data_IF_091410262841
#
_entry.id   IF_091410262841
#
_cell.length_a   1.000
_cell.length_b   1.000
_cell.length_c   1.000
_cell.angle_alpha   90.00
_cell.angle_beta   90.00
_cell.angle_gamma   90.00
#
_symmetry.space_group_name_H-M   'P 1'
#
loop_
_entity.id
_entity.type
_entity.pdbx_description
1 polymer ?
#
# COMPACT_ATOMS: atom_id res chain seq x y z
N UNK A 1 13.01 -9.13 -15.55
CA UNK A 1 12.79 -9.63 -14.15
C UNK A 1 12.38 -11.20 -13.99
N UNK A 2 13.79 -11.51 -13.51
CA UNK A 2 13.68 -13.46 -13.09
C UNK A 2 12.93 -13.94 -12.38
N UNK A 3 11.57 -13.14 -12.14
CA UNK A 3 10.59 -14.30 -10.99
C UNK A 3 9.43 -15.27 -12.08
N UNK A 4 9.55 -16.52 -11.54
CA UNK A 4 9.28 -17.63 -12.39
C UNK A 4 7.22 -18.00 -11.42
N UNK A 5 7.67 -17.41 -10.46
CA UNK A 5 6.20 -17.49 -9.47
C UNK A 5 6.20 -16.79 -8.72
N UNK A 6 5.05 -16.25 -8.14
CA UNK A 6 4.28 -15.55 -6.82
C UNK A 6 3.05 -16.10 -6.43
N UNK A 7 3.46 -16.46 -5.34
CA UNK A 7 2.33 -16.78 -4.30
C UNK A 7 1.99 -15.88 -3.21
N UNK A 8 1.01 -16.52 -2.41
CA UNK A 8 0.37 -15.35 -1.47
C UNK A 8 1.58 -16.02 -0.11
N UNK A 9 1.78 -14.94 1.04
CA UNK A 9 2.20 -15.77 1.83
C UNK A 9 1.43 -16.68 2.91
N UNK A 10 -0.03 -16.50 2.58
CA UNK A 10 -1.09 -16.93 3.70
C UNK A 10 -1.19 -18.12 2.61
N UNK A 11 -0.95 -18.70 1.35
CA UNK A 11 -1.90 -19.81 0.46
C UNK A 11 -0.55 -21.05 1.12
N UNK A 12 -1.01 -22.32 1.61
CA UNK A 12 -0.81 -23.79 0.72
C UNK A 12 0.28 -23.73 -0.06
N UNK A 13 1.66 -24.11 0.24
CA UNK A 13 2.89 -23.67 -0.77
C UNK A 13 3.36 -25.06 -0.70
N UNK A 14 4.11 -26.06 -1.58
CA UNK A 14 5.20 -26.58 -1.64
C UNK A 14 6.30 -26.22 -1.17
N UNK A 15 6.79 -27.08 -0.93
CA UNK A 15 8.66 -26.96 -0.69
C UNK A 15 9.52 -26.90 -2.04
N UNK A 16 10.19 -26.17 -2.01
CA UNK A 16 10.93 -25.95 -3.57
C UNK A 16 12.88 -25.72 -3.17
N UNK A 17 13.15 -26.63 -1.88
CA UNK A 17 14.33 -26.51 -1.92
C UNK A 17 15.97 -26.31 -2.62
N UNK A 18 15.45 -26.28 -4.35
CA UNK A 18 16.43 -25.98 -4.90
C UNK A 18 16.35 -24.24 -5.58
N UNK A 19 15.43 -23.72 -5.49
CA UNK A 19 14.80 -22.00 -5.70
C UNK A 19 15.15 -21.26 -4.63
N UNK A 20 15.24 -20.23 -5.06
CA UNK A 20 15.82 -18.92 -3.71
C UNK A 20 14.08 -18.30 -3.87
N UNK A 21 14.28 -17.96 -2.73
CA UNK A 21 12.88 -17.03 -2.42
C UNK A 21 12.67 -15.69 -2.13
N UNK A 22 12.22 -14.39 -2.58
CA UNK A 22 11.97 -13.67 -2.40
C UNK A 22 10.42 -13.01 -1.50
N UNK A 23 11.02 -12.47 -0.52
CA UNK A 23 9.63 -11.94 0.11
C UNK A 23 9.39 -10.66 0.24
N UNK A 24 8.41 -10.51 -0.17
CA UNK A 24 7.59 -9.12 -0.10
C UNK A 24 6.41 -8.39 0.67
N UNK A 25 6.96 -8.31 1.89
CA UNK A 25 5.71 -8.47 2.90
C UNK A 25 5.58 -6.90 3.59
N UNK A 26 4.31 -6.89 4.47
CA UNK A 26 4.21 -5.93 5.67
C UNK A 26 4.78 -7.31 6.68
N UNK A 27 5.34 -5.73 7.73
CA UNK A 27 6.19 -6.71 9.04
C UNK A 27 4.96 -7.04 9.89
N UNK A 28 3.93 -7.65 9.57
CA UNK A 28 2.81 -8.25 10.86
C UNK A 28 3.32 -8.78 11.29
N UNK A 29 3.06 -9.28 12.78
CA UNK A 29 3.23 -10.17 13.49
C UNK A 29 2.82 -11.71 12.95
N UNK A 30 1.84 -12.05 12.19
CA UNK A 30 0.81 -12.90 11.25
C UNK A 30 1.88 -13.41 10.25
N UNK A 31 2.24 -12.25 9.75
CA UNK A 31 2.99 -12.34 8.47
C UNK A 31 5.12 -12.75 9.01
N UNK A 32 5.67 -12.53 10.15
CA UNK A 32 6.30 -12.79 10.61
C UNK A 32 6.43 -14.39 11.58
N UNK A 33 5.66 -14.59 11.44
CA UNK A 33 5.28 -16.24 12.27
C UNK A 33 5.35 -17.03 10.93
N UNK A 34 4.93 -16.77 10.06
CA UNK A 34 4.25 -17.68 8.85
C UNK A 34 5.71 -17.87 8.05
N UNK A 35 6.53 -16.42 8.13
CA UNK A 35 7.47 -16.85 7.57
C UNK A 35 9.01 -17.45 8.44
N UNK A 36 8.52 -17.36 9.58
CA UNK A 36 9.62 -18.14 10.51
C UNK A 36 8.77 -19.92 10.61
N UNK A 37 7.63 -20.24 10.40
CA UNK A 37 7.55 -21.57 10.11
C UNK A 37 8.32 -21.81 8.50
N UNK A 38 8.00 -21.46 7.29
CA UNK A 38 8.62 -21.60 6.24
C UNK A 38 10.34 -21.62 6.54
N UNK A 39 10.52 -21.02 7.55
CA UNK A 39 12.47 -21.20 7.52
C UNK A 39 12.43 -22.37 8.48
N UNK A 40 11.50 -22.97 9.39
CA UNK A 40 11.61 -24.18 10.20
C UNK A 40 11.08 -25.46 9.06
N UNK A 41 10.54 -25.12 8.11
CA UNK A 41 10.50 -26.22 7.10
C UNK A 41 11.14 -26.51 5.56
N UNK A 42 12.24 -25.32 5.92
CA UNK A 42 13.24 -25.09 5.17
C UNK A 42 12.69 -25.39 3.45
N UNK A 43 11.36 -24.42 3.32
CA UNK A 43 10.85 -24.35 2.42
C UNK A 43 11.35 -24.11 0.77
N UNK A 44 12.70 -23.24 0.90
CA UNK A 44 13.40 -22.85 0.13
C UNK A 44 14.42 -23.07 0.12
N UNK A 45 15.52 -22.49 -1.16
CA UNK A 45 17.44 -22.84 -0.48
C UNK A 45 17.84 -20.94 0.03
N UNK A 46 17.50 -20.49 -0.40
CA UNK A 46 17.76 -18.96 0.43
C UNK A 46 16.17 -18.37 0.57
N UNK A 47 16.19 -16.95 1.65
CA UNK A 47 15.36 -16.45 1.62
C UNK A 47 15.52 -14.80 1.55
N UNK A 48 15.37 -13.93 0.84
CA UNK A 48 15.74 -12.91 1.00
C UNK A 48 14.46 -11.75 1.38
N UNK A 49 14.49 -11.63 2.45
CA UNK A 49 13.53 -10.92 3.34
C UNK A 49 13.58 -9.33 2.77
N UNK A 50 12.68 -8.70 2.19
CA UNK A 50 11.99 -7.38 1.90
C UNK A 50 10.84 -6.84 2.43
N UNK A 51 11.05 -5.91 3.87
CA UNK A 51 10.09 -5.15 4.37
C UNK A 51 9.47 -4.23 3.81
N UNK A 52 7.83 -4.02 3.49
CA UNK A 52 7.54 -2.73 2.98
C UNK A 52 7.49 -1.60 3.54
N UNK A 53 7.90 -1.63 5.45
CA UNK A 53 7.43 -0.89 5.99
C UNK A 53 9.10 -1.48 6.86
N UNK A 54 9.37 -0.47 7.99
CA UNK A 54 10.41 -0.55 9.23
C UNK A 54 10.50 -1.88 9.74
N UNK A 55 10.95 -3.07 9.97
CA UNK A 55 10.86 -4.02 11.13
C UNK A 55 11.61 -3.57 12.45
N UNK A 56 10.50 -4.23 13.30
CA UNK A 56 10.73 -3.92 14.75
C UNK A 56 11.87 -4.72 15.00
N UNK A 57 12.62 -4.29 15.77
CA UNK A 57 14.16 -4.96 17.02
C UNK A 57 13.50 -6.45 16.85
N UNK A 58 12.11 -6.43 17.77
CA UNK A 58 11.60 -7.89 18.65
C UNK A 58 11.24 -8.85 16.86
N UNK A 59 10.95 -7.85 16.45
CA UNK A 59 10.28 -9.17 15.38
C UNK A 59 11.34 -9.62 14.05
N UNK A 60 12.49 -8.77 14.40
CA UNK A 60 14.18 -9.14 13.88
C UNK A 60 14.81 -10.07 14.41
N UNK A 61 14.65 -10.36 16.30
CA UNK A 61 14.74 -10.82 16.96
C UNK A 61 14.06 -12.56 16.78
N UNK A 62 12.79 -12.63 16.18
CA UNK A 62 11.87 -13.72 16.04
C UNK A 62 12.11 -14.40 15.10
N UNK A 63 12.52 -13.72 13.63
CA UNK A 63 13.63 -14.11 12.91
C UNK A 63 14.51 -15.23 13.17
N UNK A 64 15.62 -13.89 13.41
CA UNK A 64 17.03 -14.65 13.71
C UNK A 64 16.69 -15.88 14.86
N UNK A 65 15.85 -15.81 16.06
CA UNK A 65 15.60 -17.07 16.81
C UNK A 65 15.12 -18.04 15.89
N UNK A 66 13.64 -17.96 14.98
CA UNK A 66 13.83 -18.73 14.28
C UNK A 66 14.88 -19.86 13.33
N UNK A 67 15.52 -19.19 12.49
CA UNK A 67 16.58 -19.48 11.40
C UNK A 67 17.64 -20.13 12.16
N UNK A 68 17.49 -19.55 13.21
CA UNK A 68 18.97 -20.42 14.40
C UNK A 68 18.24 -21.55 14.78
N UNK A 69 16.77 -21.88 15.41
CA UNK A 69 16.15 -23.27 15.73
C UNK A 69 16.31 -24.20 14.56
N UNK A 70 16.04 -23.26 13.44
CA UNK A 70 15.66 -24.26 12.10
C UNK A 70 17.28 -24.44 11.49
N UNK A 71 18.89 -24.07 11.95
CA UNK A 71 19.82 -24.16 11.31
C UNK A 71 19.66 -22.83 9.56
N UNK A 72 18.88 -22.63 9.77
CA UNK A 72 18.77 -22.23 8.71
C UNK A 72 19.57 -20.63 8.57
N UNK A 73 19.84 -20.91 9.44
CA UNK A 73 20.81 -18.81 9.20
C UNK A 73 21.78 -18.57 7.98
N UNK A 74 22.60 -19.89 6.98
CA UNK A 74 22.97 -19.00 6.11
C UNK A 74 21.86 -19.14 4.82
N UNK A 75 21.12 -19.49 5.06
CA UNK A 75 19.79 -19.30 3.91
C UNK A 75 19.29 -18.18 4.05
N UNK A 76 19.16 -17.24 5.18
CA UNK A 76 18.64 -16.16 4.87
C UNK A 76 19.88 -14.98 4.81
N UNK A 77 19.76 -15.22 3.00
CA UNK A 77 21.00 -14.20 2.47
C UNK A 77 20.74 -12.41 2.87
N UNK A 78 19.27 -11.80 2.87
CA UNK A 78 19.40 -10.62 2.77
C UNK A 78 18.23 -10.01 3.57
N UNK A 79 18.14 -9.24 4.25
CA UNK A 79 17.06 -8.40 4.81
C UNK A 79 16.58 -7.28 4.66
N UNK A 80 15.96 -6.29 4.48
CA UNK A 80 15.60 -5.14 3.75
C UNK A 80 14.46 -4.35 4.20
N UNK A 81 14.69 -3.45 4.95
CA UNK A 81 13.08 -2.26 4.69
C UNK A 81 13.46 -1.46 3.50
N UNK A 82 12.02 -1.61 2.47
CA UNK A 82 12.15 -1.00 1.40
C UNK A 82 11.21 0.52 1.27
N UNK A 83 10.32 0.95 3.01
CA UNK A 83 9.65 1.75 2.43
C UNK A 83 8.73 2.47 1.84
N UNK A 84 8.03 1.32 1.12
CA UNK A 84 7.28 1.11 -0.08
C UNK A 84 5.35 0.96 0.55
N UNK A 85 5.25 1.09 1.35
CA UNK A 85 3.75 0.95 2.53
C UNK A 85 3.13 2.62 2.07
N UNK A 86 2.70 2.01 0.64
CA UNK A 86 1.79 3.02 -0.41
C UNK A 86 1.27 2.54 -1.45
N UNK A 87 0.65 3.22 -2.64
CA UNK A 87 0.16 2.53 -3.55
C UNK A 87 -0.34 4.01 -4.57
N UNK A 88 1.08 3.75 -5.37
CA UNK A 88 0.96 5.19 -6.61
C UNK A 88 -0.32 4.64 -7.38
N UNK A 89 -1.54 5.43 -7.92
CA UNK A 89 -2.27 5.00 -8.79
C UNK A 89 -1.74 5.77 -10.33
N UNK A 90 -1.56 7.08 -9.93
CA UNK A 90 -1.02 7.90 -11.03
C UNK A 90 0.39 8.48 -10.72
N UNK A 91 0.89 9.73 -11.31
CA UNK A 91 1.97 10.12 -11.11
C UNK A 91 2.03 11.14 -9.93
N UNK A 92 1.01 11.90 -9.71
CA UNK A 92 0.94 12.65 -8.87
C UNK A 92 -0.47 12.56 -7.80
N UNK A 93 -1.10 10.89 -7.80
CA UNK A 93 -1.54 10.52 -7.07
C UNK A 93 -1.21 9.41 -6.03
N UNK A 94 -1.26 8.69 -4.77
CA UNK A 94 -1.23 7.50 -3.98
C UNK A 94 -2.43 7.53 -3.46
N UNK A 95 -2.48 6.70 -2.76
CA UNK A 95 -2.91 6.09 -1.71
C UNK A 95 -2.39 5.50 -0.90
N UNK A 96 -3.08 5.44 0.37
CA UNK A 96 -2.11 5.23 1.80
C UNK A 96 -3.25 4.13 2.42
N UNK A 97 -2.80 2.78 3.02
CA UNK A 97 -3.19 1.91 4.04
C UNK A 97 -4.25 0.98 3.22
N UNK A 98 -4.24 0.92 1.80
CA UNK A 98 -4.63 0.04 1.04
C UNK A 98 -5.35 -1.74 1.64
N UNK A 99 -4.43 -1.92 2.72
CA UNK A 99 -4.51 -3.16 3.45
C UNK A 99 -5.59 -2.81 4.79
N UNK A 100 -5.39 -1.93 5.21
CA UNK A 100 -6.39 -1.36 6.23
C UNK A 100 -7.35 -0.26 6.61
N UNK A 101 -8.21 -0.37 4.89
CA UNK A 101 -9.08 0.80 4.73
C UNK A 101 -10.32 0.76 5.82
N UNK A 102 -10.48 -0.51 6.06
CA UNK A 102 -11.78 -0.27 6.99
C UNK A 102 -11.09 0.64 8.47
N UNK A 103 -9.82 0.47 8.83
CA UNK A 103 -9.35 0.67 10.41
C UNK A 103 -8.97 1.90 10.08
N UNK A 104 -8.97 2.90 8.78
CA UNK A 104 -8.55 4.16 8.55
C UNK A 104 -9.63 5.02 7.63
N UNK A 105 -10.78 4.81 7.97
CA UNK A 105 -11.82 4.96 7.60
C UNK A 105 -12.45 6.45 8.26
N UNK A 106 -13.13 6.84 7.26
CA UNK A 106 -14.04 8.20 7.86
C UNK A 106 -14.66 8.31 8.87
N UNK A 107 -15.48 6.60 9.27
CA UNK A 107 -16.07 6.56 10.22
C UNK A 107 -15.50 5.57 10.83
N UNK A 108 -14.31 5.13 11.17
CA UNK A 108 -13.85 4.59 12.17
C UNK A 108 -13.00 6.17 13.18
N UNK A 109 -12.58 7.08 12.31
CA UNK A 109 -12.12 7.82 13.26
C UNK A 109 -13.02 8.74 13.94
N UNK A 110 -14.49 9.29 13.44
CA UNK A 110 -15.65 9.86 14.01
C UNK A 110 -16.88 9.09 14.66
N UNK A 111 -16.31 7.93 14.84
CA UNK A 111 -17.71 7.30 15.76
C UNK A 111 -17.27 7.46 17.22
N UNK A 112 -18.67 7.83 18.04
CA UNK A 112 -18.54 8.02 19.38
C UNK A 112 -17.58 7.14 20.65
N UNK A 113 -17.50 6.07 19.97
CA UNK A 113 -17.43 4.28 20.83
C UNK A 113 -15.63 4.86 20.53
N UNK A 114 -15.15 5.23 19.70
CA UNK A 114 -13.69 5.41 19.51
C UNK A 114 -12.85 5.80 20.62
N UNK A 115 -11.92 4.81 21.17
CA UNK A 115 -11.03 4.92 22.18
C UNK A 115 -9.85 5.46 21.80
N UNK A 116 -8.87 6.30 22.88
CA UNK A 116 -7.73 7.08 22.47
C UNK A 116 -6.60 6.16 21.75
N UNK A 117 -6.35 4.93 22.09
CA UNK A 117 -5.63 3.97 21.95
C UNK A 117 -5.97 3.03 20.98
N UNK A 118 -7.36 3.07 20.32
CA UNK A 118 -7.70 3.02 18.95
C UNK A 118 -7.34 3.52 17.99
N UNK A 119 -7.61 5.20 18.17
CA UNK A 119 -7.46 6.65 17.56
C UNK A 119 -6.06 6.69 17.19
N UNK A 120 -4.91 6.45 18.13
CA UNK A 120 -3.56 6.48 17.85
C UNK A 120 -2.91 5.54 17.56
N UNK A 121 -3.67 4.17 17.25
CA UNK A 121 -3.20 3.22 16.10
C UNK A 121 -3.66 3.58 14.81
N UNK A 122 -4.25 4.25 14.49
CA UNK A 122 -5.31 4.70 13.48
C UNK A 122 -3.94 6.03 13.18
N UNK A 123 -3.96 6.70 13.33
CA UNK A 123 -2.93 7.67 13.23
C UNK A 123 -1.33 7.23 13.14
N UNK A 124 -1.00 6.28 13.64
CA UNK A 124 0.40 5.51 13.31
C UNK A 124 0.09 4.87 12.17
N UNK A 125 -0.56 4.27 12.15
CA UNK A 125 -0.64 4.00 10.23
C UNK A 125 -0.56 4.84 9.54
N UNK A 126 -0.80 5.53 9.71
CA UNK A 126 -0.99 6.90 8.29
C UNK A 126 0.57 7.74 8.51
N UNK A 127 0.76 7.57 9.48
CA UNK A 127 2.09 8.24 9.96
C UNK A 127 3.28 7.19 9.22
N UNK A 128 2.98 5.94 9.66
CA UNK A 128 3.66 4.86 9.07
C UNK A 128 4.05 5.51 7.40
N UNK A 129 2.41 5.23 6.53
CA UNK A 129 2.36 5.20 5.58
C UNK A 129 3.38 6.29 4.12
N UNK A 130 3.27 7.58 5.18
CA UNK A 130 3.61 9.43 4.92
C UNK A 130 5.19 9.08 5.17
N UNK A 131 5.26 8.03 6.12
CA UNK A 131 6.70 8.14 6.44
C UNK A 131 7.64 7.52 5.24
N UNK A 132 7.16 6.33 4.78
CA UNK A 132 7.44 5.70 3.61
C UNK A 132 7.60 5.92 2.36
N UNK A 133 6.54 6.91 2.06
CA UNK A 133 6.32 7.99 1.06
C UNK A 133 7.35 8.61 0.93
N UNK A 134 7.78 9.35 1.92
CA UNK A 134 8.97 10.63 2.09
C UNK A 134 10.24 10.02 2.16
N UNK A 135 10.58 8.76 2.52
CA UNK A 135 11.86 8.12 2.73
C UNK A 135 11.54 8.10 0.85
N UNK A 136 10.99 7.73 0.07
CA UNK A 136 11.13 6.98 -1.03
C UNK A 136 11.33 8.29 -2.04
N UNK A 137 10.46 9.59 -1.51
CA UNK A 137 11.03 10.69 -2.47
C UNK A 137 12.18 11.55 -2.40
N UNK A 138 12.79 10.80 -0.83
CA UNK A 138 14.40 11.27 -0.66
C UNK A 138 13.80 12.92 -0.22
N UNK A 139 13.19 13.45 0.00
CA UNK A 139 12.36 14.73 1.24
C UNK A 139 11.83 15.02 2.22
N UNK A 140 12.47 15.89 2.74
CA UNK A 140 11.76 16.45 4.30
C UNK A 140 10.75 17.71 3.73
N UNK A 141 9.31 17.27 4.51
CA UNK A 141 8.56 18.10 3.91
C UNK A 141 8.16 19.28 5.27
N UNK A 142 8.10 20.57 4.71
CA UNK A 142 6.94 21.35 5.43
C UNK A 142 5.60 21.07 5.74
N UNK A 143 4.98 20.59 7.42
CA UNK A 143 3.95 20.52 7.12
C UNK A 143 3.42 21.09 7.87
N UNK A 144 1.63 21.04 6.86
CA UNK A 144 0.93 22.27 7.87
C UNK A 144 -0.33 21.31 7.93
N UNK A 145 -1.05 21.68 8.73
CA UNK A 145 -2.34 21.00 9.09
C UNK A 145 -3.45 22.14 10.07
N UNK A 146 -4.74 21.48 9.63
CA UNK A 146 -5.79 21.92 10.77
C UNK A 146 -6.06 21.91 12.33
N UNK A 147 -6.00 22.80 12.95
CA UNK A 147 -5.89 22.94 14.54
C UNK A 147 -7.01 22.29 14.87
N UNK A 148 -6.55 21.43 16.13
CA UNK A 148 -7.95 20.85 16.73
C UNK A 148 -8.34 19.26 16.30
N UNK A 149 -7.88 19.17 15.25
CA UNK A 149 -8.53 17.70 14.13
C UNK A 149 -7.34 16.47 14.28
N UNK A 150 -7.72 15.65 13.56
CA UNK A 150 -6.77 14.42 13.08
C UNK A 150 -6.24 14.76 12.61
N UNK A 151 -6.03 15.15 11.55
CA UNK A 151 -4.87 15.86 10.63
C UNK A 151 -3.63 16.48 11.58
N UNK A 152 -3.95 17.28 12.65
CA UNK A 152 -2.94 17.77 13.62
C UNK A 152 -2.12 16.85 14.49
N UNK A 153 -2.61 15.38 15.03
CA UNK A 153 -2.40 14.33 15.60
C UNK A 153 -1.21 13.41 14.46
N UNK A 154 -2.06 13.56 13.32
CA UNK A 154 -1.11 13.16 12.02
C UNK A 154 0.09 13.82 11.82
N UNK A 155 0.44 15.10 11.86
CA UNK A 155 0.93 15.91 11.61
C UNK A 155 2.24 16.32 12.64
N UNK A 156 2.00 16.31 13.75
CA UNK A 156 3.01 15.96 15.10
C UNK A 156 3.52 15.15 14.90
N UNK A 157 3.13 13.38 15.16
CA UNK A 157 3.83 12.47 15.01
C UNK A 157 4.60 12.06 13.85
N UNK A 158 3.99 12.10 12.60
CA UNK A 158 4.88 12.41 11.21
C UNK A 158 6.30 13.35 11.60
N UNK A 159 6.04 14.59 12.01
CA UNK A 159 7.22 15.55 12.14
C UNK A 159 7.94 14.77 13.23
N UNK A 160 7.65 14.71 14.39
CA UNK A 160 8.92 13.49 15.11
C UNK A 160 9.63 12.60 14.85
N UNK A 161 8.91 11.67 13.59
CA UNK A 161 9.12 10.86 13.17
C UNK A 161 10.26 10.74 12.74
N UNK A 162 10.14 11.72 11.42
CA UNK A 162 11.14 12.71 10.71
C UNK A 162 12.37 13.39 11.26
N UNK A 163 12.06 13.85 12.21
CA UNK A 163 13.33 14.50 12.89
C UNK A 163 13.85 13.35 13.73
N UNK A 164 13.27 12.07 14.60
CA UNK A 164 14.52 11.28 15.10
C UNK A 164 14.85 10.51 14.08
N UNK A 165 14.42 10.21 12.78
CA UNK A 165 15.40 10.05 11.57
C UNK A 165 16.37 10.59 11.04
N UNK A 166 15.78 11.81 11.03
CA UNK A 166 17.38 12.49 10.66
C UNK A 166 18.25 12.35 11.92
N UNK A 167 18.24 12.45 12.92
CA UNK A 167 19.13 12.68 13.90
C UNK A 167 19.97 11.70 13.81
N UNK A 168 19.20 10.44 13.43
CA UNK A 168 20.57 9.07 13.33
C UNK A 168 21.52 9.17 12.49
N UNK A 169 22.50 9.85 12.41
CA UNK A 169 23.81 9.82 11.51
C UNK A 169 23.87 8.09 10.39
N UNK A 170 23.28 7.15 11.15
CA UNK A 170 23.47 5.97 10.70
C UNK A 170 22.49 5.27 9.66
N UNK A 171 21.18 6.61 9.74
CA UNK A 171 20.46 6.12 9.10
C UNK A 171 20.28 7.32 7.77
N UNK A 172 21.39 7.40 6.92
CA UNK A 172 21.37 7.99 5.53
C UNK A 172 20.04 7.70 4.76
N UNK A 173 18.72 7.90 5.36
CA UNK A 173 17.41 7.59 4.51
C UNK A 173 16.89 9.00 3.67
N UNK A 174 17.52 10.08 4.16
CA UNK A 174 17.20 11.63 3.07
C UNK A 174 18.67 11.60 2.85
N UNK A 175 19.51 11.01 2.50
CA UNK A 175 21.38 11.33 1.74
C UNK A 175 21.78 10.49 1.36
N UNK A 176 21.58 9.24 1.25
CA UNK A 176 21.85 8.39 0.40
C UNK A 176 21.82 8.52 -1.26
N UNK A 177 23.19 8.13 -1.59
CA UNK A 177 23.81 8.03 -3.48
C UNK A 177 23.08 7.74 -4.12
N UNK A 178 21.99 6.59 -3.64
CA UNK A 178 20.76 5.95 -4.40
C UNK A 178 19.85 7.06 -5.05
N UNK A 179 19.83 8.33 -4.39
CA UNK A 179 18.53 8.76 -4.59
C UNK A 179 19.28 10.23 -5.79
N UNK A 180 19.26 9.92 -6.76
CA UNK A 180 19.80 10.99 -8.30
C UNK A 180 19.88 12.48 -7.60
N UNK A 181 20.65 13.07 -8.19
CA UNK A 181 20.16 14.66 -8.24
C UNK A 181 19.50 15.33 -7.64
N UNK A 182 18.58 14.85 -6.29
CA UNK A 182 17.67 15.76 -5.76
C UNK A 182 18.66 16.36 -4.44
N UNK A 183 20.36 16.74 -4.73
CA UNK A 183 21.01 17.90 -3.63
C UNK A 183 20.07 18.83 -3.38
N UNK A 184 20.17 18.38 -1.48
CA UNK A 184 19.17 19.51 -0.79
C UNK A 184 18.57 20.90 -1.63
N UNK A 185 17.39 20.39 -2.17
CA UNK A 185 16.54 21.02 -3.32
C UNK A 185 16.52 22.24 -2.06
N UNK A 186 16.49 23.17 -2.59
CA UNK A 186 16.11 24.48 -1.61
C UNK A 186 14.70 24.90 -1.27
N UNK A 187 14.07 23.89 -2.00
CA UNK A 187 12.42 23.74 -1.75
C UNK A 187 12.15 22.60 -1.48
N UNK A 188 11.81 22.57 -0.43
CA UNK A 188 11.52 21.64 1.26
C UNK A 188 9.81 21.19 0.44
N UNK A 189 9.23 20.26 -0.23
CA UNK A 189 8.01 19.78 -0.67
C UNK A 189 6.85 20.40 0.69
N UNK A 190 5.77 21.42 0.37
CA UNK A 190 5.16 21.76 1.59
C UNK A 190 3.36 20.34 1.30
N UNK A 191 3.39 19.79 2.32
CA UNK A 191 2.77 18.97 2.91
C UNK A 191 1.84 18.93 3.41
N UNK A 192 0.36 19.53 3.24
CA UNK A 192 -0.97 19.88 3.77
C UNK A 192 -1.62 18.47 3.61
N UNK A 193 -1.89 18.71 5.34
CA UNK A 193 -3.19 17.29 5.88
C UNK A 193 -4.12 18.35 6.34
N UNK A 194 -5.31 17.59 5.80
CA UNK A 194 -6.82 18.40 5.62
C UNK A 194 -7.67 16.49 6.48
N UNK A 195 -8.80 17.00 7.00
CA UNK A 195 -9.73 16.41 7.41
C UNK A 195 -10.93 16.27 6.48
N UNK A 196 -11.29 15.07 6.07
CA UNK A 196 -12.87 15.25 5.12
C UNK A 196 -13.58 16.22 5.48
N UNK A 197 -14.06 16.34 6.99
CA UNK A 197 -14.94 17.49 7.51
C UNK A 197 -15.04 18.84 6.72
N UNK A 198 -13.69 19.33 5.92
CA UNK A 198 -13.57 20.88 5.49
C UNK A 198 -14.66 20.53 4.10
N UNK A 199 -14.39 19.19 3.60
CA UNK A 199 -15.74 19.36 2.09
C UNK A 199 -16.64 17.87 2.41
N UNK A 200 -17.73 17.86 2.53
CA UNK A 200 -18.39 16.66 2.32
C UNK A 200 -19.36 16.59 1.70
N UNK A 201 -19.41 17.72 0.33
CA UNK A 201 -20.30 17.71 -0.62
C UNK A 201 -19.33 16.85 -1.77
N UNK A 202 -18.29 17.57 -2.49
CA UNK A 202 -17.69 17.19 -3.48
C UNK A 202 -17.63 15.29 -3.97
N UNK A 203 -17.48 14.30 -2.53
CA UNK A 203 -17.42 13.34 -2.75
C UNK A 203 -18.90 13.04 -2.80
N UNK A 204 -20.03 13.73 -2.74
CA UNK A 204 -21.22 13.18 -2.75
C UNK A 204 -21.31 13.13 -4.29
N UNK A 205 -20.65 14.46 -5.49
CA UNK A 205 -21.33 14.79 -6.42
C UNK A 205 -21.16 14.00 -7.45
N UNK A 206 -22.36 13.61 -8.16
CA UNK A 206 -21.67 13.03 -9.46
C UNK A 206 -21.53 14.05 -10.34
N UNK A 207 -19.96 13.43 -10.68
CA UNK A 207 -19.09 14.50 -11.85
C UNK A 207 -19.18 13.76 -13.46
N UNK A 208 -19.26 14.33 -13.96
CA UNK A 208 -19.42 14.24 -15.37
C UNK A 208 -17.93 13.90 -16.29
N UNK A 209 -16.62 14.41 -15.80
CA UNK A 209 -15.47 13.30 -16.42
C UNK A 209 -15.37 11.96 -16.66
N UNK A 210 -14.77 11.82 -17.25
CA UNK A 210 -14.64 9.87 -17.87
C UNK A 210 -14.21 9.16 -16.65
N UNK A 211 -13.17 9.86 -16.08
CA UNK A 211 -12.67 9.10 -15.27
C UNK A 211 -13.58 8.82 -13.93
N UNK A 212 -13.90 9.82 -13.29
CA UNK A 212 -14.76 10.05 -12.23
C UNK A 212 -16.30 9.20 -12.41
N UNK A 213 -16.94 9.20 -13.74
CA UNK A 213 -17.84 8.80 -13.54
C UNK A 213 -17.35 7.17 -14.10
N UNK A 214 -16.45 6.74 -14.52
CA UNK A 214 -16.45 5.45 -14.19
C UNK A 214 -15.83 4.90 -13.22
N UNK A 215 -14.77 5.40 -11.95
CA UNK A 215 -15.05 5.09 -10.98
C UNK A 215 -16.69 5.51 -10.15
N UNK A 216 -17.30 6.24 -10.29
CA UNK A 216 -18.84 5.91 -9.50
C UNK A 216 -19.57 5.02 -10.16
N UNK A 217 -19.90 4.99 -11.47
CA UNK A 217 -20.97 3.68 -12.21
C UNK A 217 -20.28 2.13 -12.47
N UNK A 218 -18.60 2.11 -12.58
CA UNK A 218 -18.17 0.82 -12.59
C UNK A 218 -17.55 0.40 -11.29
N UNK A 219 -17.41 -0.95 -11.44
CA UNK A 219 -16.54 -1.43 -10.24
C UNK A 219 -15.07 -1.34 -10.33
N UNK A 220 -14.66 0.19 -10.28
CA UNK A 220 -13.14 0.81 -10.36
C UNK A 220 -12.45 0.41 -9.22
N UNK A 221 -11.30 -0.26 -9.02
CA UNK A 221 -10.24 -0.31 -7.89
C UNK A 221 -9.01 -0.37 -8.35
N UNK A 222 -7.88 0.36 -7.65
CA UNK A 222 -6.62 0.26 -8.44
C UNK A 222 -6.35 0.20 -9.41
N UNK A 223 -7.01 0.93 -10.33
CA UNK A 223 -6.96 1.05 -11.75
C UNK A 223 -7.26 0.02 -12.80
N UNK A 224 -8.49 -0.41 -11.75
CA UNK A 224 -8.93 -1.90 -13.12
C UNK A 224 -10.59 -1.68 -12.96
N UNK A 225 -11.11 -1.55 -14.31
CA UNK A 225 -12.69 -1.76 -13.99
C UNK A 225 -12.80 -3.47 -14.35
N UNK A 226 -13.76 -4.36 -13.65
CA UNK A 226 -14.85 -5.43 -13.89
C UNK A 226 -16.22 -5.24 -14.77
N UNK A 227 -16.14 -5.39 -15.79
CA UNK A 227 -17.82 -5.54 -16.02
C UNK A 227 -18.21 -6.51 -15.84
N UNK A 228 -19.77 -6.76 -15.65
CA UNK A 228 -19.97 -8.10 -16.19
C UNK A 228 -20.75 -7.95 -17.03
N UNK A 229 -20.76 -9.04 -18.16
CA UNK A 229 -20.99 -9.08 -19.06
C UNK A 229 -22.40 -9.70 -19.12
N UNK A 230 -23.87 -9.26 -19.62
CA UNK A 230 -25.23 -9.51 -19.05
C UNK A 230 -24.88 -10.81 -20.77
N UNK A 231 -25.00 -11.97 -20.01
CA UNK A 231 -25.25 -12.88 -21.05
C UNK A 231 -26.66 -12.62 -21.71
N UNK A 232 -26.49 -12.58 -22.97
CA UNK A 232 -27.85 -12.24 -23.68
C UNK A 232 -29.14 -12.43 -23.33
N UNK A 233 -30.26 -12.26 -22.93
CA UNK A 233 -31.83 -12.76 -22.91
C UNK A 233 -31.68 -14.15 -23.91
N UNK A 234 -30.77 -15.36 -23.67
CA UNK A 234 -31.60 -16.99 -23.79
C UNK A 234 -32.01 -17.41 -23.03
N UNK A 235 -33.16 -18.09 -23.38
CA UNK A 235 -34.59 -18.60 -22.49
C UNK A 235 -33.88 -19.87 -22.26
N UNK A 236 -32.62 -20.24 -21.04
CA UNK A 236 -32.62 -21.44 -20.53
C UNK A 236 -33.91 -21.86 -19.77
N UNK A 237 -33.71 -23.39 -20.36
CA UNK A 237 -35.25 -24.37 -19.45
C UNK A 237 -34.61 -24.33 -18.40
N UNK A 238 -36.17 -24.19 -17.62
CA UNK A 238 -35.83 -24.32 -16.05
C UNK A 238 -35.70 -25.41 -15.78
N UNK A 239 -34.98 -24.91 -14.72
CA UNK A 239 -33.47 -26.10 -14.01
C UNK A 239 -32.22 -26.42 -14.24
N UNK A 240 -31.89 -25.45 -15.24
CA UNK A 240 -29.76 -25.45 -15.47
C UNK A 240 -29.41 -24.93 -14.43
N UNK A 241 -28.49 -24.88 -13.85
CA UNK A 241 -27.16 -24.17 -13.23
C UNK A 241 -27.08 -23.09 -13.41
N UNK A 242 -27.51 -21.70 -12.58
CA UNK A 242 -26.96 -20.64 -13.16
C UNK A 242 -25.50 -20.74 -13.68
N UNK A 243 -25.31 -20.18 -15.08
CA UNK A 243 -23.82 -20.16 -15.64
C UNK A 243 -23.57 -18.89 -15.34
N UNK A 244 -22.21 -19.11 -14.53
CA UNK A 244 -21.16 -18.11 -13.78
C UNK A 244 -21.60 -17.17 -14.51
N UNK A 245 -21.71 -15.96 -14.54
CA UNK A 245 -21.55 -14.36 -15.25
C UNK A 245 -19.94 -14.56 -15.91
N UNK A 246 -19.54 -14.17 -17.26
CA UNK A 246 -18.44 -13.72 -17.71
C UNK A 246 -18.01 -12.83 -17.12
N UNK A 247 -17.04 -12.73 -15.93
CA UNK A 247 -16.61 -11.30 -15.43
C UNK A 247 -15.33 -10.66 -16.56
N UNK A 248 -15.26 -9.40 -17.22
CA UNK A 248 -13.93 -9.00 -18.30
C UNK A 248 -13.48 -7.95 -17.35
N UNK A 249 -12.48 -7.99 -17.20
CA UNK A 249 -11.61 -6.98 -16.80
C UNK A 249 -10.72 -6.00 -17.77
N UNK A 250 -10.47 -5.03 -17.16
CA UNK A 250 -9.99 -4.39 -18.02
C UNK A 250 -8.53 -3.21 -17.12
N UNK A 251 -7.52 -2.77 -17.23
CA UNK A 251 -6.33 -2.13 -16.52
C UNK A 251 -6.48 -0.66 -17.24
N UNK A 252 -6.75 0.20 -16.24
CA UNK A 252 -6.60 0.99 -16.53
C UNK A 252 -5.48 2.20 -16.44
N UNK A 253 -4.27 2.01 -16.93
CA UNK A 253 -2.79 1.87 -16.62
C UNK A 253 -2.37 3.34 -17.71
N UNK A 254 -1.09 3.69 -17.07
CA UNK A 254 -0.13 4.61 -17.77
C UNK A 254 0.03 4.27 -19.38
N UNK A 255 0.50 3.43 -19.91
CA UNK A 255 0.23 2.44 -20.90
C UNK A 255 -0.81 2.65 -22.11
N UNK A 256 -1.88 2.68 -20.76
CA UNK A 256 -3.57 2.72 -22.17
C UNK A 256 -3.46 4.41 -22.23
N UNK A 257 -3.47 4.94 -23.84
CA UNK A 257 -3.18 5.87 -24.84
C UNK A 257 -4.60 6.39 -24.76
N UNK A 258 -5.94 6.03 -24.31
CA UNK A 258 -6.53 6.61 -24.70
C UNK A 258 -7.38 7.04 -23.33
N UNK A 259 -7.05 6.25 -22.16
CA UNK A 259 -7.40 6.40 -21.18
C UNK A 259 -6.53 7.65 -20.58
N UNK A 260 -5.19 7.95 -21.18
CA UNK A 260 -4.57 8.83 -20.58
C UNK A 260 -4.92 10.26 -21.50
N UNK A 261 -5.06 10.01 -22.35
CA UNK A 261 -5.63 11.36 -23.25
C UNK A 261 -7.15 11.72 -22.85
N UNK A 262 -7.65 10.68 -22.66
CA UNK A 262 -9.08 11.14 -22.41
C UNK A 262 -9.70 11.27 -20.82
N UNK A 263 -8.89 10.63 -19.43
CA UNK A 263 -9.63 10.56 -18.29
C UNK A 263 -9.94 11.64 -17.73
N UNK A 264 -9.40 12.65 -17.78
CA UNK A 264 -10.53 13.93 -17.54
C UNK A 264 -11.15 14.98 -18.46
N UNK A 265 -11.28 14.40 -19.71
CA UNK A 265 -12.38 14.99 -20.46
C UNK A 265 -13.80 14.64 -20.17
N UNK A 266 -14.68 15.58 -20.25
CA UNK A 266 -16.45 15.43 -20.31
C UNK A 266 -16.61 14.55 -21.30
N UNK A 267 -17.35 13.43 -20.58
CA UNK A 267 -17.89 11.73 -20.96
C UNK A 267 -18.93 12.14 -22.14
N UNK A 268 -19.12 13.64 -22.44
CA UNK A 268 -19.98 13.72 -23.49
C UNK A 268 -19.56 14.19 -24.83
N UNK A 269 -17.91 14.17 -24.82
CA UNK A 269 -17.15 14.53 -25.76
C UNK A 269 -16.47 13.25 -26.35
N UNK A 270 -16.73 12.48 -25.33
CA UNK A 270 -16.04 10.64 -25.99
C UNK A 270 -17.37 10.03 -26.90
N UNK A 271 -18.08 10.48 -26.59
CA UNK A 271 -19.47 9.75 -27.65
C UNK A 271 -19.78 10.75 -28.82
#
# INVERSE_FOLDING_TARGET
MGITLHLLLHSDRDPIPDVPAVYFVMPTEENIDRMCQDLRNQLYESYYLNFISAISRSKLEDIANAALAASAVTQVAKVFDQYLNFITLEDDMFVLCNQNKELVSYRAINRPDITDTEMETVMDTIVDSLFCFFVTLGAVPIIRCSRGTAAEMVAVKLDKKLRENLRDARNSLFTGDTLGAGQFSFQRPLLVLVDRNIDLATPLHHTWTYQALVHDVLDFHLNRVNLEESSGVENSPAGARPKRKNKKSYDLTPVDKFWQKHKGSSCAILF
#
